data_IF_693694763415
#
_entry.id   IF_693694763415
#
_cell.length_a   1.000
_cell.length_b   1.000
_cell.length_c   1.000
_cell.angle_alpha   90.00
_cell.angle_beta   90.00
_cell.angle_gamma   90.00
#
_symmetry.space_group_name_H-M   'P 1'
#
loop_
_entity.id
_entity.type
_entity.pdbx_description
1 polymer ?
#
# COMPACT_ATOMS: atom_id res chain seq x y z
N UNK A 1 33.03 0.40 18.57
CA UNK A 1 31.92 -0.31 18.72
C UNK A 1 31.56 0.57 17.32
N UNK A 2 31.10 0.26 16.13
CA UNK A 2 30.83 0.38 15.11
C UNK A 2 29.14 1.08 15.83
N UNK A 3 28.73 1.83 15.97
CA UNK A 3 27.58 2.40 16.11
C UNK A 3 27.26 2.42 14.80
N UNK A 4 26.18 1.76 14.71
CA UNK A 4 25.47 1.22 12.90
C UNK A 4 24.27 2.20 13.25
N UNK A 5 24.51 3.14 12.98
CA UNK A 5 23.52 4.54 12.20
C UNK A 5 21.82 4.01 12.13
N UNK A 6 21.53 3.53 12.86
CA UNK A 6 20.09 3.37 12.72
C UNK A 6 19.21 4.88 11.83
N UNK A 7 19.19 5.27 10.64
CA UNK A 7 18.90 6.12 10.50
C UNK A 7 17.30 6.02 10.61
N UNK A 8 16.50 7.09 11.07
CA UNK A 8 14.85 7.19 11.04
C UNK A 8 14.76 6.78 9.63
N UNK A 9 14.27 5.68 9.07
CA UNK A 9 13.82 5.77 7.30
C UNK A 9 12.46 7.19 7.31
N UNK A 10 13.03 7.91 7.43
CA UNK A 10 11.49 8.49 6.76
C UNK A 10 11.01 8.15 5.74
N UNK A 11 9.91 7.13 6.10
CA UNK A 11 9.40 6.34 4.84
C UNK A 11 8.26 6.88 4.44
N UNK A 12 8.82 8.01 3.25
CA UNK A 12 7.38 9.22 2.87
C UNK A 12 6.79 8.09 2.07
N UNK A 13 5.45 9.09 2.05
CA UNK A 13 4.23 8.33 1.03
C UNK A 13 4.70 7.32 0.26
N UNK A 14 5.59 6.91 -0.75
CA UNK A 14 6.54 6.60 -1.77
C UNK A 14 7.18 5.28 -1.50
N UNK A 15 7.29 5.04 -0.28
CA UNK A 15 8.07 3.65 0.35
C UNK A 15 6.05 2.59 0.60
N UNK A 16 5.03 3.08 0.80
CA UNK A 16 4.11 2.70 1.06
C UNK A 16 2.94 2.34 -0.51
N UNK A 17 3.54 2.97 -1.56
CA UNK A 17 2.66 2.74 -3.01
C UNK A 17 3.42 0.91 -3.49
N UNK A 18 4.23 0.86 -3.30
CA UNK A 18 4.56 -0.61 -4.17
C UNK A 18 4.27 -1.58 -3.13
N UNK A 19 3.84 -1.63 -1.94
CA UNK A 19 2.73 -1.98 -0.86
C UNK A 19 1.36 -2.63 -1.09
N UNK A 20 1.15 -1.23 -1.27
CA UNK A 20 -0.02 -0.71 -2.12
C UNK A 20 -1.03 -1.24 -3.55
N UNK A 21 0.40 -1.21 -4.19
CA UNK A 21 0.19 -1.83 -5.45
C UNK A 21 0.20 -3.48 -5.59
N UNK A 22 0.91 -4.23 -4.68
CA UNK A 22 0.65 -5.53 -4.99
C UNK A 22 -0.37 -6.10 -4.16
N UNK A 23 -0.15 -5.35 -3.23
CA UNK A 23 -2.20 -5.77 -2.55
C UNK A 23 -3.23 -5.65 -3.29
N UNK A 24 -3.45 -4.66 -4.00
CA UNK A 24 -4.37 -4.48 -4.52
C UNK A 24 -4.87 -5.13 -6.25
N UNK A 25 -3.13 -5.14 -6.38
CA UNK A 25 -3.17 -6.27 -7.80
C UNK A 25 -3.83 -7.96 -7.16
N UNK A 26 -3.04 -8.45 -5.99
CA UNK A 26 -3.63 -9.77 -4.87
C UNK A 26 -5.25 -9.58 -5.20
N UNK A 27 -5.52 -8.40 -4.38
CA UNK A 27 -7.13 -8.49 -4.28
C UNK A 27 -7.95 -8.67 -5.85
N UNK A 28 -7.39 -8.14 -6.41
CA UNK A 28 -8.10 -8.02 -7.81
C UNK A 28 -8.08 -9.55 -8.57
N UNK A 29 -6.86 -9.70 -8.32
CA UNK A 29 -6.74 -11.18 -9.09
C UNK A 29 -7.72 -12.18 -8.33
N UNK A 30 -7.55 -12.52 -6.86
CA UNK A 30 -8.31 -13.29 -6.02
C UNK A 30 -9.93 -13.03 -6.39
N UNK A 31 -10.62 -11.74 -6.76
CA UNK A 31 -11.51 -11.21 -7.14
C UNK A 31 -12.37 -12.05 -8.16
N UNK A 32 -11.21 -11.63 -9.65
CA UNK A 32 -11.77 -12.34 -10.77
C UNK A 32 -11.45 -13.92 -10.75
N UNK A 33 -10.49 -14.53 -10.01
CA UNK A 33 -10.58 -15.90 -9.84
C UNK A 33 -11.82 -16.33 -8.98
N UNK A 34 -11.66 -15.77 -7.99
CA UNK A 34 -12.88 -16.57 -7.01
C UNK A 34 -14.33 -15.90 -7.02
N UNK A 35 -14.40 -14.91 -7.58
CA UNK A 35 -15.72 -14.01 -7.89
C UNK A 35 -16.26 -14.14 -8.80
N UNK A 36 -15.82 -14.08 -10.48
CA UNK A 36 -16.01 -13.60 -11.46
C UNK A 36 -16.49 -12.41 -11.94
N UNK A 37 -15.52 -11.53 -11.24
CA UNK A 37 -15.31 -9.86 -11.25
C UNK A 37 -14.95 -9.20 -12.07
N UNK A 38 -15.93 -8.29 -13.09
CA UNK A 38 -15.02 -7.71 -14.38
C UNK A 38 -13.94 -7.11 -13.87
N UNK A 39 -12.66 -6.66 -14.68
CA UNK A 39 -11.29 -6.33 -14.13
C UNK A 39 -11.69 -4.76 -15.08
N UNK A 40 -11.84 -3.78 -13.80
CA UNK A 40 -11.23 -2.53 -14.63
C UNK A 40 -10.36 -1.79 -13.76
N UNK A 41 -9.31 -0.69 -14.87
CA UNK A 41 -8.08 -0.69 -14.49
C UNK A 41 -8.46 0.70 -13.57
N UNK A 42 -9.66 0.95 -13.82
CA UNK A 42 -9.45 2.73 -13.30
C UNK A 42 -9.83 2.44 -11.78
N UNK A 43 -10.49 1.18 -11.63
CA UNK A 43 -11.10 0.72 -10.13
C UNK A 43 -9.75 0.95 -9.33
N UNK A 44 -8.55 -0.20 -10.18
CA UNK A 44 -7.40 -0.25 -9.23
C UNK A 44 -6.44 0.71 -9.00
N UNK A 45 -6.50 1.51 -10.05
CA UNK A 45 -5.64 3.16 -9.64
C UNK A 45 -6.77 3.55 -8.37
N UNK A 46 -7.81 3.64 -8.55
CA UNK A 46 -8.89 3.90 -7.22
C UNK A 46 -8.40 3.39 -5.61
N UNK A 47 -8.30 2.43 -6.07
CA UNK A 47 -8.07 1.21 -4.87
C UNK A 47 -6.67 1.38 -4.13
N UNK A 48 -5.44 1.18 -4.79
CA UNK A 48 -4.16 1.75 -5.04
C UNK A 48 -4.28 3.09 -4.40
N UNK A 49 -4.58 4.15 -4.49
CA UNK A 49 -4.36 5.92 -3.50
C UNK A 49 -5.44 5.22 -2.85
N UNK A 50 -6.64 4.69 -2.43
CA UNK A 50 -7.29 5.15 -1.38
C UNK A 50 -6.67 4.32 -0.60
N UNK A 51 -6.07 2.96 -0.58
CA UNK A 51 -5.25 2.24 0.30
C UNK A 51 -3.47 2.71 0.70
N UNK A 52 -2.99 3.41 -0.21
CA UNK A 52 -1.87 4.07 0.26
C UNK A 52 -2.14 5.05 0.90
N UNK A 53 -3.43 6.23 1.16
CA UNK A 53 -3.86 7.14 1.97
C UNK A 53 -4.46 6.64 3.16
N UNK A 54 -5.00 6.02 3.26
CA UNK A 54 -5.56 4.59 4.71
C UNK A 54 -4.44 4.74 5.69
N UNK A 55 -2.99 3.73 5.12
CA UNK A 55 -1.91 3.59 5.15
C UNK A 55 -1.22 4.24 5.73
N UNK A 56 -1.13 6.01 4.99
CA UNK A 56 -0.78 7.11 5.50
C UNK A 56 -0.91 7.89 6.53
N UNK A 57 -2.46 7.89 7.02
CA UNK A 57 -3.04 8.20 8.24
C UNK A 57 -2.69 7.18 9.20
N UNK A 58 -3.31 5.84 9.34
CA UNK A 58 -2.62 4.91 10.30
C UNK A 58 -1.46 4.99 10.53
N UNK A 59 -0.05 5.09 9.82
CA UNK A 59 0.98 5.39 10.35
C UNK A 59 1.55 6.73 10.70
N UNK A 60 0.34 7.57 10.58
CA UNK A 60 0.62 9.01 11.28
C UNK A 60 -0.19 8.52 13.08
N UNK A 61 -0.73 7.90 12.86
CA UNK A 61 -1.65 7.89 14.32
C UNK A 61 -0.43 6.96 15.30
N UNK A 62 0.02 6.09 14.47
CA UNK A 62 0.69 4.78 15.34
C UNK A 62 2.56 5.59 15.76
N UNK A 63 2.48 6.77 15.69
CA UNK A 63 3.53 7.83 15.80
C UNK A 63 3.29 9.08 17.17
N UNK A 64 2.36 8.59 17.33
CA UNK A 64 1.93 9.51 18.48
C UNK A 64 2.63 8.69 20.05
#
# INVERSE_FOLDING_TARGET
MAQCDQQPIREGIWSLVPYATIWTIWCMRNAAIFREEDFSREEVVMRIKAMTWAWMEINKDNLQ
#
